data_IF_875764796954
#
_entry.id   IF_875764796954
#
_cell.length_a   1.000
_cell.length_b   1.000
_cell.length_c   1.000
_cell.angle_alpha   90.00
_cell.angle_beta   90.00
_cell.angle_gamma   90.00
#
_symmetry.space_group_name_H-M   'P 1'
#
loop_
_entity.id
_entity.type
_entity.pdbx_description
1 polymer ?
#
# COMPACT_ATOMS: atom_id res chain seq x y z
N UNK A 1 53.10 -24.38 56.06
CA UNK A 1 52.91 -24.14 54.91
C UNK A 1 51.22 -24.15 54.77
N UNK A 2 50.40 -23.82 54.82
CA UNK A 2 49.96 -23.24 53.29
C UNK A 2 48.98 -24.56 53.07
N UNK A 3 48.08 -23.91 53.11
CA UNK A 3 46.64 -24.12 52.46
C UNK A 3 45.71 -25.39 51.40
N UNK A 4 44.54 -25.52 51.07
CA UNK A 4 43.19 -25.36 51.68
C UNK A 4 41.84 -26.28 51.09
N UNK A 5 41.14 -26.03 52.03
CA UNK A 5 40.40 -27.06 51.90
C UNK A 5 39.19 -27.14 50.70
N UNK A 6 38.47 -28.23 50.79
CA UNK A 6 36.64 -28.84 50.43
C UNK A 6 36.34 -28.30 49.01
N UNK A 7 36.01 -29.16 48.64
CA UNK A 7 34.15 -29.67 48.69
C UNK A 7 33.81 -30.75 47.67
N UNK A 8 33.09 -31.41 48.38
CA UNK A 8 31.59 -31.73 47.92
C UNK A 8 30.69 -31.77 46.77
N UNK A 9 30.55 -33.36 46.33
CA UNK A 9 29.62 -33.23 45.58
C UNK A 9 28.16 -33.28 45.63
N UNK A 10 27.56 -32.09 44.65
CA UNK A 10 26.09 -32.70 45.10
C UNK A 10 25.59 -32.26 43.51
N UNK A 11 24.77 -33.42 43.32
CA UNK A 11 24.15 -33.85 42.35
C UNK A 11 23.12 -32.92 41.84
N UNK A 12 23.68 -32.38 40.33
CA UNK A 12 22.99 -32.09 39.55
C UNK A 12 21.62 -32.65 38.81
N UNK A 13 20.63 -32.43 39.53
CA UNK A 13 19.26 -32.28 38.84
C UNK A 13 19.06 -31.69 37.30
N UNK A 14 18.97 -32.29 36.44
CA UNK A 14 19.04 -31.74 34.97
C UNK A 14 17.60 -31.87 34.75
N UNK A 15 17.31 -30.78 35.08
CA UNK A 15 15.70 -30.63 34.91
C UNK A 15 15.61 -30.01 33.30
N UNK A 16 14.68 -31.12 32.71
CA UNK A 16 14.30 -30.62 31.37
C UNK A 16 13.12 -29.59 31.28
N UNK A 17 13.78 -28.60 30.84
CA UNK A 17 12.89 -27.04 30.61
C UNK A 17 12.31 -27.25 28.86
N UNK A 18 11.22 -27.37 29.05
CA UNK A 18 10.59 -27.99 27.61
C UNK A 18 10.35 -26.16 27.51
N UNK A 19 11.04 -25.96 26.06
CA UNK A 19 10.58 -24.34 25.56
C UNK A 19 9.47 -24.63 25.06
N UNK A 20 8.83 -23.51 25.04
CA UNK A 20 7.57 -22.99 24.26
C UNK A 20 8.36 -22.70 22.89
N UNK A 21 8.01 -23.80 22.28
CA UNK A 21 8.54 -23.64 20.40
C UNK A 21 7.03 -22.21 19.72
N UNK A 22 7.70 -21.14 20.16
CA UNK A 22 7.37 -19.23 19.67
C UNK A 22 6.98 -20.14 17.82
N UNK A 23 5.69 -20.98 17.60
CA UNK A 23 5.54 -20.85 16.24
C UNK A 23 5.54 -19.61 15.64
N UNK A 24 6.68 -18.99 15.09
CA UNK A 24 6.30 -17.61 13.74
C UNK A 24 5.57 -18.37 13.03
N UNK A 25 3.94 -17.71 13.39
CA UNK A 25 2.83 -18.09 11.83
C UNK A 25 3.46 -17.27 11.13
N UNK A 26 4.45 -17.86 9.78
CA UNK A 26 4.38 -17.15 8.48
C UNK A 26 3.18 -17.02 7.97
N UNK A 27 2.34 -16.40 8.45
CA UNK A 27 1.00 -15.99 7.33
C UNK A 27 1.74 -16.02 5.78
N UNK A 28 1.19 -17.05 5.08
CA UNK A 28 1.46 -17.42 3.90
C UNK A 28 1.06 -16.00 2.99
N UNK A 29 1.97 -16.13 1.53
CA UNK A 29 1.54 -14.87 1.03
C UNK A 29 0.50 -14.93 0.20
N UNK A 30 -0.51 -16.18 0.40
CA UNK A 30 -1.27 -16.45 -0.37
C UNK A 30 -2.98 -15.75 0.33
N UNK A 31 -2.90 -14.80 1.45
CA UNK A 31 -3.74 -14.80 2.76
C UNK A 31 -4.49 -13.16 2.53
N UNK A 32 -3.52 -12.27 1.71
CA UNK A 32 -4.14 -10.85 2.04
C UNK A 32 -5.05 -10.99 0.86
N UNK A 33 -6.42 -10.74 1.14
CA UNK A 33 -7.60 -10.68 0.59
C UNK A 33 -7.75 -9.23 0.58
N UNK A 34 -6.92 -7.94 1.23
CA UNK A 34 -7.16 -6.63 0.08
C UNK A 34 -6.11 -6.44 -1.09
N UNK A 35 -5.02 -7.51 -0.83
CA UNK A 35 -4.39 -7.28 -1.81
C UNK A 35 -4.77 -7.76 -3.16
N UNK A 36 -5.50 -8.77 -3.37
CA UNK A 36 -6.26 -9.64 -4.25
C UNK A 36 -7.70 -8.55 -4.69
N UNK A 37 -7.93 -8.01 -3.57
CA UNK A 37 -9.26 -7.18 -4.17
C UNK A 37 -8.77 -5.94 -5.11
N UNK A 38 -7.74 -5.32 -4.62
CA UNK A 38 -7.34 -4.03 -4.90
C UNK A 38 -6.84 -4.72 -6.17
N UNK A 39 -5.51 -5.28 -6.66
CA UNK A 39 -5.12 -6.04 -7.96
C UNK A 39 -6.48 -6.10 -9.27
N UNK A 40 -7.69 -7.01 -8.42
CA UNK A 40 -8.57 -7.50 -9.44
C UNK A 40 -9.03 -6.10 -10.04
N UNK A 41 -9.84 -5.09 -9.19
CA UNK A 41 -9.96 -4.13 -9.22
C UNK A 41 -9.09 -3.01 -9.99
N UNK A 42 -7.89 -3.03 -9.91
CA UNK A 42 -6.99 -2.54 -10.97
C UNK A 42 -7.17 -2.97 -12.09
N UNK A 43 -7.29 -4.09 -12.44
CA UNK A 43 -6.99 -4.88 -13.51
C UNK A 43 -8.99 -4.08 -14.49
N UNK A 44 -9.94 -4.37 -13.75
CA UNK A 44 -10.79 -3.71 -14.07
C UNK A 44 -10.92 -2.48 -14.37
N UNK A 45 -10.22 -1.68 -13.75
CA UNK A 45 -9.86 -0.47 -14.62
C UNK A 45 -9.61 0.26 -16.24
N UNK A 46 -9.20 -1.16 -16.62
CA UNK A 46 -8.56 -1.37 -18.06
C UNK A 46 -10.00 -1.70 -18.90
N UNK A 47 -10.89 -1.97 -18.33
CA UNK A 47 -12.44 -2.29 -19.10
C UNK A 47 -13.54 -1.50 -19.25
N UNK A 48 -13.85 -0.72 -20.39
CA UNK A 48 -14.78 0.30 -20.88
C UNK A 48 -15.91 -0.17 -20.01
N UNK A 49 -16.51 -1.39 -19.85
CA UNK A 49 -17.28 -1.68 -18.93
C UNK A 49 -17.82 -1.75 -17.66
N UNK A 50 -16.54 -1.64 -16.93
CA UNK A 50 -16.17 -1.58 -15.10
C UNK A 50 -15.29 -0.77 -14.64
N UNK A 51 -14.73 -0.09 -15.62
CA UNK A 51 -14.12 1.08 -15.08
C UNK A 51 -14.60 2.29 -14.35
N UNK A 52 -15.38 2.64 -14.08
CA UNK A 52 -16.20 3.61 -13.60
C UNK A 52 -16.45 2.86 -12.00
N UNK A 53 -17.09 1.75 -12.82
CA UNK A 53 -17.32 0.71 -10.95
C UNK A 53 -16.11 0.45 -10.29
N UNK A 54 -15.13 0.22 -10.87
CA UNK A 54 -14.00 -0.05 -10.39
C UNK A 54 -13.28 1.30 -9.29
N UNK A 55 -13.36 1.92 -10.11
CA UNK A 55 -12.97 3.62 -9.24
C UNK A 55 -13.50 3.59 -8.20
N UNK A 56 -15.39 3.48 -7.86
CA UNK A 56 -15.86 3.78 -7.01
C UNK A 56 -16.10 2.55 -5.84
N UNK A 57 -15.60 1.62 -6.52
CA UNK A 57 -15.12 0.16 -5.69
C UNK A 57 -13.94 0.53 -4.73
N UNK A 58 -12.75 1.10 -5.24
CA UNK A 58 -11.70 1.44 -4.85
C UNK A 58 -11.41 2.18 -3.46
N UNK A 59 -12.32 3.28 -3.97
CA UNK A 59 -12.82 4.71 -3.14
C UNK A 59 -13.28 4.13 -1.80
N UNK A 60 -14.39 2.98 -1.96
CA UNK A 60 -14.90 2.73 -1.04
C UNK A 60 -14.00 2.01 -0.13
N UNK A 61 -13.15 1.27 -0.51
CA UNK A 61 -11.75 0.40 0.37
C UNK A 61 -11.38 1.23 1.40
N UNK A 62 -11.51 2.41 1.36
CA UNK A 62 -10.66 3.47 2.69
C UNK A 62 -9.11 3.86 3.02
N UNK A 63 -8.59 4.64 3.85
CA UNK A 63 -7.60 4.47 4.18
C UNK A 63 -6.81 2.81 4.35
N UNK A 64 -7.45 1.61 4.81
CA UNK A 64 -6.58 0.84 4.65
C UNK A 64 -6.08 0.26 3.52
N UNK A 65 -6.79 0.47 2.15
CA UNK A 65 -6.31 -0.28 0.87
C UNK A 65 -5.21 1.20 0.59
N UNK A 66 -4.71 1.97 0.48
CA UNK A 66 -3.53 2.83 0.48
C UNK A 66 -2.57 2.04 0.13
N UNK A 67 -1.85 1.54 0.99
CA UNK A 67 -0.83 0.61 0.63
C UNK A 67 -0.45 -0.26 -0.61
N UNK A 68 -1.85 -0.98 -0.59
CA UNK A 68 -1.96 -1.99 -1.85
C UNK A 68 -2.46 -0.72 -3.03
N UNK A 69 -3.24 -0.32 -3.06
CA UNK A 69 -3.04 1.11 -4.81
C UNK A 69 -1.81 1.33 -4.70
N UNK A 70 -1.05 2.28 -3.44
CA UNK A 70 0.63 2.96 -4.04
C UNK A 70 1.51 1.73 -4.77
N UNK A 71 0.71 0.42 -4.13
CA UNK A 71 1.90 -0.76 -5.16
C UNK A 71 1.71 -1.48 -6.58
N UNK A 72 0.52 -0.60 -7.16
CA UNK A 72 0.08 -0.47 -8.07
C UNK A 72 0.41 0.68 -8.90
N UNK A 73 1.17 1.93 -8.37
CA UNK A 73 1.67 2.90 -8.82
C UNK A 73 2.93 2.85 -10.10
N UNK A 74 2.74 3.54 -11.31
CA UNK A 74 3.69 3.14 -12.11
C UNK A 74 2.88 2.30 -13.29
N UNK A 75 1.55 1.78 -13.02
CA UNK A 75 0.91 1.17 -14.08
C UNK A 75 0.33 2.01 -15.18
N UNK A 76 0.93 2.14 -16.27
CA UNK A 76 0.99 3.03 -17.60
C UNK A 76 -0.34 2.42 -18.52
N UNK A 77 -0.90 1.55 -18.46
CA UNK A 77 -2.34 1.30 -19.43
C UNK A 77 -3.16 2.40 -19.56
N UNK A 78 -3.29 2.42 -20.67
CA UNK A 78 -4.03 3.25 -20.85
C UNK A 78 -5.88 2.93 -20.19
N UNK A 79 -6.33 4.41 -19.71
CA UNK A 79 -7.87 4.52 -20.00
C UNK A 79 -8.53 4.40 -20.70
N UNK A 80 -9.43 3.36 -20.75
CA UNK A 80 -10.53 3.08 -21.75
C UNK A 80 -11.87 5.13 -22.05
N UNK A 81 -11.85 5.47 -20.68
CA UNK A 81 -12.23 6.71 -20.94
C UNK A 81 -11.28 7.60 -20.14
N UNK A 82 -11.30 8.52 -20.90
CA UNK A 82 -10.32 9.78 -20.60
C UNK A 82 -10.43 10.85 -20.09
N UNK A 83 -11.85 11.08 -19.63
CA UNK A 83 -12.29 11.85 -18.79
C UNK A 83 -13.08 11.42 -17.73
N UNK A 84 -13.38 12.05 -16.37
CA UNK A 84 -14.06 11.58 -15.62
C UNK A 84 -14.30 12.53 -14.80
N UNK A 85 -15.45 12.78 -14.14
CA UNK A 85 -16.23 13.23 -13.30
C UNK A 85 -16.17 13.07 -11.76
N UNK A 86 -15.29 13.55 -11.19
CA UNK A 86 -15.34 13.11 -9.54
C UNK A 86 -16.12 14.16 -8.90
N UNK A 87 -16.92 13.73 -7.95
CA UNK A 87 -18.01 14.86 -6.78
C UNK A 87 -17.07 15.83 -5.91
N UNK A 88 -16.80 16.89 -6.01
CA UNK A 88 -16.23 17.61 -5.28
C UNK A 88 -16.70 18.05 -3.68
N UNK A 89 -16.23 17.00 -2.52
CA UNK A 89 -16.55 16.93 -1.21
C UNK A 89 -16.07 17.63 -0.40
N UNK A 90 -15.97 18.54 -1.27
CA UNK A 90 -14.91 19.87 -0.32
C UNK A 90 -16.54 21.35 -0.20
N UNK A 91 -16.64 21.69 1.29
CA UNK A 91 -17.11 22.94 1.33
C UNK A 91 -16.72 24.14 0.80
N UNK A 92 -15.76 24.24 0.33
CA UNK A 92 -14.82 25.86 -0.51
C UNK A 92 -14.77 25.45 -2.04
N UNK A 93 -15.63 24.16 -2.47
CA UNK A 93 -15.58 23.95 -4.17
C UNK A 93 -16.55 25.09 -4.26
N UNK A 94 -15.95 25.95 -5.49
CA UNK A 94 -16.77 26.43 -6.82
C UNK A 94 -17.72 25.60 -7.57
N UNK A 95 -17.15 24.78 -8.13
CA UNK A 95 -18.10 23.17 -8.78
C UNK A 95 -17.73 21.81 -7.99
N UNK A 96 -19.24 21.89 -8.31
CA UNK A 96 -19.62 20.86 -7.37
C UNK A 96 -19.03 19.43 -8.01
N UNK A 97 -18.59 19.72 -8.99
CA UNK A 97 -17.64 18.48 -9.89
C UNK A 97 -16.36 18.74 -10.42
N UNK A 98 -15.33 17.99 -10.51
CA UNK A 98 -14.16 18.13 -11.30
C UNK A 98 -13.80 17.19 -12.45
N UNK A 99 -13.55 17.88 -13.56
CA UNK A 99 -12.71 17.35 -14.72
C UNK A 99 -11.59 16.94 -14.49
N UNK A 100 -10.79 15.75 -14.97
CA UNK A 100 -9.91 15.12 -14.86
C UNK A 100 -10.02 14.34 -16.37
N UNK A 101 -8.63 15.27 -16.94
CA UNK A 101 -7.94 14.09 -17.91
C UNK A 101 -7.18 13.33 -17.52
N UNK A 102 -8.00 11.81 -17.61
CA UNK A 102 -6.72 10.89 -16.35
C UNK A 102 -6.11 9.99 -17.84
N UNK A 103 -5.02 9.95 -18.13
CA UNK A 103 -4.92 8.71 -19.43
C UNK A 103 -4.48 7.67 -18.70
N UNK A 104 -4.03 7.26 -17.78
CA UNK A 104 -3.34 5.99 -17.43
C UNK A 104 -4.07 5.22 -16.47
N UNK A 105 -3.91 4.57 -15.86
CA UNK A 105 -4.02 3.37 -14.26
C UNK A 105 -3.59 4.62 -13.59
N UNK A 106 -2.09 4.81 -13.40
CA UNK A 106 -1.49 5.25 -12.61
C UNK A 106 -2.26 7.02 -12.33
N UNK A 107 -3.16 7.29 -12.97
CA UNK A 107 -3.38 9.31 -12.61
C UNK A 107 -4.57 8.60 -11.89
N UNK A 108 -5.45 7.87 -12.18
CA UNK A 108 -7.17 7.43 -11.61
C UNK A 108 -6.03 6.95 -10.31
N UNK A 109 -5.71 6.12 -9.97
CA UNK A 109 -4.98 5.82 -8.46
C UNK A 109 -4.71 6.63 -7.55
N UNK A 110 -3.71 7.47 -8.48
CA UNK A 110 -3.09 9.07 -7.20
C UNK A 110 -4.55 9.61 -7.54
N UNK A 111 -5.48 10.02 -7.63
CA UNK A 111 -6.28 10.68 -6.84
C UNK A 111 -7.49 9.92 -6.40
N UNK A 112 -7.46 8.34 -6.57
CA UNK A 112 -7.84 7.51 -5.01
C UNK A 112 -7.77 7.64 -3.82
N UNK A 113 -6.16 8.00 -4.07
CA UNK A 113 -4.94 7.86 -3.00
C UNK A 113 -5.21 8.90 -2.49
N UNK A 114 -5.15 10.59 -3.20
CA UNK A 114 -6.00 11.64 -2.68
C UNK A 114 -6.93 11.65 -1.81
N UNK A 115 -8.11 11.04 -2.32
CA UNK A 115 -9.39 11.10 -1.87
C UNK A 115 -9.11 10.30 -0.19
N UNK A 116 -8.81 8.84 -0.61
CA UNK A 116 -9.36 8.38 0.59
C UNK A 116 -7.93 8.69 1.60
N UNK A 117 -6.75 9.31 1.40
CA UNK A 117 -5.87 9.18 2.58
C UNK A 117 -5.98 10.88 3.11
N UNK A 118 -6.71 11.98 1.95
CA UNK A 118 -6.83 13.23 2.12
C UNK A 118 -5.19 14.07 1.99
N UNK A 119 -4.50 13.17 1.52
CA UNK A 119 -2.73 13.77 1.29
C UNK A 119 -2.73 13.91 0.28
N UNK A 120 -2.37 15.28 -0.32
CA UNK A 120 -2.30 15.69 -1.68
C UNK A 120 -0.54 15.79 -2.04
N UNK A 121 -0.07 15.22 -2.91
CA UNK A 121 0.76 15.54 -3.74
C UNK A 121 0.31 16.57 -4.47
N UNK A 122 0.98 17.57 -5.21
CA UNK A 122 1.00 18.70 -6.41
C UNK A 122 1.49 17.67 -7.28
N UNK A 123 0.88 17.76 -8.56
CA UNK A 123 1.48 17.07 -9.71
C UNK A 123 0.62 15.76 -9.96
N UNK A 124 -0.24 15.44 -10.40
CA UNK A 124 -0.90 14.44 -11.95
C UNK A 124 -1.82 14.56 -12.21
N UNK A 125 -2.03 15.99 -12.81
CA UNK A 125 -3.76 16.31 -13.75
C UNK A 125 -3.31 16.77 -14.89
N UNK A 126 -3.85 16.49 -16.18
CA UNK A 126 -3.69 16.66 -17.42
C UNK A 126 -2.75 16.35 -18.08
N UNK A 127 -1.94 16.24 -18.36
CA UNK A 127 -0.94 15.94 -19.42
C UNK A 127 0.46 15.74 -18.84
N UNK A 128 0.31 15.22 -17.61
CA UNK A 128 1.30 14.49 -16.65
C UNK A 128 2.52 13.82 -17.77
N UNK A 129 3.88 14.14 -17.45
CA UNK A 129 4.61 13.38 -18.36
C UNK A 129 5.29 12.25 -17.87
N UNK A 130 5.88 11.36 -18.49
CA UNK A 130 5.84 9.80 -17.39
C UNK A 130 7.01 10.10 -16.02
N UNK A 131 7.99 11.58 -16.49
CA UNK A 131 9.26 11.68 -15.41
C UNK A 131 7.76 12.51 -14.10
N UNK A 132 6.87 12.93 -14.43
CA UNK A 132 5.75 13.33 -13.09
C UNK A 132 5.37 12.33 -12.52
N UNK A 133 4.79 11.53 -13.72
CA UNK A 133 4.61 9.91 -12.93
C UNK A 133 5.29 9.14 -11.96
N UNK A 134 6.44 9.21 -12.05
CA UNK A 134 7.29 8.66 -11.66
C UNK A 134 7.98 9.35 -10.32
N UNK A 135 7.62 10.77 -10.14
CA UNK A 135 8.09 11.45 -9.00
C UNK A 135 7.26 11.72 -8.37
N UNK A 136 5.48 11.45 -8.44
CA UNK A 136 4.44 11.38 -7.97
C UNK A 136 4.41 9.60 -7.34
N UNK A 137 4.64 8.97 -8.49
CA UNK A 137 4.70 7.15 -7.42
C UNK A 137 5.65 7.43 -6.18
N UNK A 138 7.06 7.71 -6.15
CA UNK A 138 8.26 8.16 -5.48
C UNK A 138 7.65 8.55 -3.95
N UNK A 139 6.81 10.11 -3.98
CA UNK A 139 6.11 10.57 -3.36
C UNK A 139 5.11 9.63 -2.37
N UNK A 140 4.24 8.95 -3.36
CA UNK A 140 3.28 8.05 -2.41
C UNK A 140 3.95 6.97 -1.95
N UNK A 141 4.85 6.23 -2.43
CA UNK A 141 5.83 5.37 -1.34
C UNK A 141 6.32 5.78 -0.60
N UNK A 142 6.21 7.13 -0.66
CA UNK A 142 7.51 7.59 0.79
C UNK A 142 6.77 7.87 1.73
N UNK A 143 5.73 8.33 1.72
CA UNK A 143 4.25 8.89 2.52
C UNK A 143 3.73 7.03 3.09
N UNK A 144 3.37 6.38 2.26
CA UNK A 144 3.00 5.27 2.66
C UNK A 144 4.02 4.40 3.84
N UNK A 145 5.40 4.07 3.34
CA UNK A 145 6.30 3.43 4.01
C UNK A 145 6.38 4.44 5.47
N UNK A 146 6.47 5.35 5.53
CA UNK A 146 6.39 6.47 6.83
C UNK A 146 4.58 5.97 7.60
N UNK A 147 3.41 6.30 7.03
CA UNK A 147 2.38 5.90 7.41
C UNK A 147 1.91 4.78 8.00
N UNK A 148 2.32 3.73 7.51
CA UNK A 148 2.23 1.88 7.35
C UNK A 148 3.44 1.26 7.16
N UNK A 149 4.20 1.59 8.42
CA UNK A 149 5.73 0.85 8.65
C UNK A 149 5.40 -0.63 8.39
N UNK A 150 4.58 -1.06 8.79
CA UNK A 150 4.26 -2.76 9.08
C UNK A 150 4.17 -3.10 7.71
N UNK A 151 3.74 -2.27 6.56
CA UNK A 151 3.31 -2.39 4.96
C UNK A 151 4.37 -1.88 4.32
N UNK A 152 5.83 -1.22 4.55
CA UNK A 152 6.45 -0.70 3.79
C UNK A 152 6.78 -1.36 2.63
N UNK A 153 6.78 -3.28 2.80
CA UNK A 153 7.10 -3.72 1.73
C UNK A 153 6.43 -3.50 0.39
N UNK A 154 5.69 -3.52 0.89
CA UNK A 154 4.05 -3.62 -0.13
C UNK A 154 4.35 -1.91 -0.61
N UNK A 155 4.51 -0.89 0.23
CA UNK A 155 4.28 0.71 -0.22
C UNK A 155 5.61 0.62 -0.98
N UNK A 156 6.69 -0.24 -1.16
CA UNK A 156 7.58 0.38 -2.39
C UNK A 156 7.60 -0.46 -3.79
N UNK A 157 6.38 -1.15 -3.93
CA UNK A 157 6.07 -1.79 -4.83
C UNK A 157 6.39 -3.34 -5.35
N UNK A 158 6.76 -3.80 -3.49
CA UNK A 158 7.39 -4.97 -3.91
C UNK A 158 9.09 -5.39 -4.00
N UNK A 159 9.37 -4.57 -4.17
CA UNK A 159 11.29 -3.84 -3.94
C UNK A 159 11.87 -3.61 -2.93
N UNK A 160 12.76 -4.57 -2.31
CA UNK A 160 12.95 -4.23 -1.56
C UNK A 160 14.00 -3.28 -1.81
N UNK A 161 14.10 -1.92 -1.32
CA UNK A 161 14.84 -0.94 -1.28
C UNK A 161 16.26 -1.11 -0.94
N UNK A 162 17.38 -1.30 -1.76
CA UNK A 162 18.33 -2.39 -1.26
C UNK A 162 18.94 -1.04 -1.04
#
# INVERSE_FOLDING_TARGET
MIFKEDSMHKMIKVILLALPIVGCATSSPSSDSMARRVAALVDETTNPRTEMQAFEQLETLGPDAAPYIVHHLGDMRPLPIKEIELANGSPAAFEGVRHYALEVVHDVLSAILNQISGVSFEFVYNGATSRTREMDKVRWQTWCASTYPAKAVICSGGRRLQ
#
